data_IF_059060557021
#
_entry.id   IF_059060557021
#
_cell.length_a   1.000
_cell.length_b   1.000
_cell.length_c   1.000
_cell.angle_alpha   90.00
_cell.angle_beta   90.00
_cell.angle_gamma   90.00
#
_symmetry.space_group_name_H-M   'P 1'
#
loop_
_entity.id
_entity.type
_entity.pdbx_description
1 polymer ?
#
# COMPACT_ATOMS: atom_id res chain seq x y z
N UNK A 1 21.16 -7.67 18.46
CA UNK A 1 19.83 -6.63 18.44
C UNK A 1 19.36 -6.47 17.11
N UNK A 2 18.30 -6.90 16.97
CA UNK A 2 17.72 -7.26 15.50
C UNK A 2 17.29 -6.23 15.10
N UNK A 3 17.42 -5.83 14.30
CA UNK A 3 16.44 -4.13 13.66
C UNK A 3 15.14 -4.76 13.24
N UNK A 4 14.01 -4.51 14.21
CA UNK A 4 12.74 -4.96 13.72
C UNK A 4 12.32 -4.20 12.49
N UNK A 5 12.37 -5.25 11.07
CA UNK A 5 11.80 -4.34 10.06
C UNK A 5 10.72 -3.88 9.73
N UNK A 6 11.09 -2.38 9.99
CA UNK A 6 10.00 -1.26 9.59
C UNK A 6 8.83 -1.25 9.53
N UNK A 7 7.53 -1.41 9.55
CA UNK A 7 6.31 -1.97 8.96
C UNK A 7 6.70 -0.27 7.91
N UNK A 8 5.53 -0.81 6.99
CA UNK A 8 5.21 0.05 5.66
C UNK A 8 4.09 0.84 5.89
N UNK A 9 3.94 2.02 6.05
CA UNK A 9 3.17 3.44 6.51
C UNK A 9 2.23 3.72 5.06
N UNK A 10 1.28 3.19 5.12
CA UNK A 10 0.72 4.11 4.05
C UNK A 10 -0.06 5.12 4.40
N UNK A 11 0.16 6.56 3.92
CA UNK A 11 -0.83 7.82 4.71
C UNK A 11 -2.16 7.64 3.66
N UNK A 12 -3.11 8.39 4.88
CA UNK A 12 -4.29 8.24 3.93
C UNK A 12 -4.70 9.56 3.30
N UNK A 13 -4.83 10.48 2.40
CA UNK A 13 -5.08 12.06 2.43
C UNK A 13 -6.45 11.64 0.89
N UNK A 14 -7.58 12.15 1.13
CA UNK A 14 -8.38 12.22 2.45
C UNK A 14 -8.43 10.90 3.46
N UNK A 15 -8.87 11.35 5.42
CA UNK A 15 -8.79 9.97 5.69
C UNK A 15 -10.04 9.10 5.58
N UNK A 16 -9.74 8.16 6.40
CA UNK A 16 -10.90 7.27 6.56
C UNK A 16 -11.66 7.84 7.77
N UNK A 17 -13.27 7.88 7.35
CA UNK A 17 -14.30 8.12 8.44
C UNK A 17 -14.85 6.72 8.84
N UNK A 18 -16.11 6.73 9.75
CA UNK A 18 -16.44 5.74 10.62
C UNK A 18 -17.52 5.18 9.36
N UNK A 19 -17.17 4.31 9.43
CA UNK A 19 -18.24 3.08 8.11
C UNK A 19 -17.88 2.93 7.02
N UNK A 20 -16.78 3.91 6.36
CA UNK A 20 -15.35 3.60 5.38
C UNK A 20 -14.62 2.40 5.72
N UNK A 21 -14.82 1.53 4.67
CA UNK A 21 -13.47 0.68 4.23
C UNK A 21 -12.76 1.25 3.65
N UNK A 22 -11.24 0.24 3.09
CA UNK A 22 -10.44 0.24 2.35
C UNK A 22 -10.33 -0.64 1.55
N UNK A 23 -8.96 -0.68 0.43
CA UNK A 23 -8.26 -1.90 0.10
C UNK A 23 -6.80 -1.58 -0.40
N UNK A 24 -6.08 -1.89 0.11
CA UNK A 24 -4.47 -1.33 0.08
C UNK A 24 -3.63 -2.32 -0.87
N UNK A 25 -3.75 -2.02 -2.67
CA UNK A 25 -2.84 -3.07 -3.19
C UNK A 25 -1.74 -2.35 -3.45
N UNK A 26 -0.50 -3.39 -3.74
CA UNK A 26 0.57 -3.26 -4.25
C UNK A 26 0.87 -3.96 -5.08
N UNK A 27 1.25 -3.34 -6.33
CA UNK A 27 1.71 -3.62 -8.00
C UNK A 27 3.24 -3.54 -8.18
N UNK A 28 3.42 -5.00 -8.68
CA UNK A 28 5.05 -4.58 -8.50
C UNK A 28 5.64 -3.71 -9.93
N UNK A 29 6.44 -2.97 -9.61
CA UNK A 29 6.82 -1.66 -10.72
C UNK A 29 8.45 -2.47 -11.60
N UNK A 30 9.36 -3.19 -10.69
CA UNK A 30 10.23 -4.17 -11.08
C UNK A 30 9.76 -5.54 -12.00
N UNK A 31 9.50 -5.28 -13.38
CA UNK A 31 9.32 -6.52 -14.01
C UNK A 31 10.84 -7.25 -14.26
N UNK A 32 11.81 -7.22 -13.33
CA UNK A 32 12.49 -8.16 -13.31
C UNK A 32 12.01 -9.87 -13.45
N UNK A 33 11.95 -10.07 -14.60
CA UNK A 33 11.29 -11.40 -14.95
C UNK A 33 11.94 -12.92 -13.85
N UNK A 34 12.68 -12.44 -12.72
CA UNK A 34 13.53 -13.36 -12.32
C UNK A 34 12.78 -13.34 -10.36
N UNK A 35 11.78 -12.87 -10.12
CA UNK A 35 11.32 -12.96 -8.86
C UNK A 35 10.22 -13.80 -8.91
N UNK A 36 10.25 -14.70 -7.97
CA UNK A 36 9.08 -15.76 -7.71
C UNK A 36 8.18 -14.86 -7.37
N UNK A 37 8.48 -14.16 -6.37
CA UNK A 37 7.04 -13.34 -5.81
C UNK A 37 5.64 -12.59 -6.94
N UNK A 38 4.85 -12.33 -5.71
CA UNK A 38 3.40 -11.96 -6.76
C UNK A 38 3.72 -10.61 -7.51
N UNK A 39 3.38 -10.66 -8.60
CA UNK A 39 2.84 -9.28 -9.39
C UNK A 39 2.01 -8.45 -8.39
N UNK A 40 1.24 -8.85 -7.66
CA UNK A 40 0.18 -7.90 -6.85
C UNK A 40 0.10 -8.55 -5.64
N UNK A 41 -0.28 -7.56 -4.72
CA UNK A 41 -0.56 -7.71 -3.17
C UNK A 41 -1.91 -7.21 -2.67
N UNK A 42 -2.85 -7.30 -1.82
CA UNK A 42 -3.87 -6.91 -1.62
C UNK A 42 -4.14 -7.02 0.08
N UNK A 43 -3.98 -5.78 0.77
CA UNK A 43 -4.56 -5.70 1.95
C UNK A 43 -5.39 -5.14 2.65
N UNK A 44 -6.97 -5.73 2.91
CA UNK A 44 -8.13 -5.45 3.33
C UNK A 44 -7.85 -4.65 4.51
N UNK A 45 -8.34 -3.22 4.81
CA UNK A 45 -8.46 -2.40 5.63
C UNK A 45 -10.01 -2.11 6.09
N UNK A 46 -10.48 -3.46 7.42
CA UNK A 46 -11.82 -3.24 7.80
C UNK A 46 -12.34 -1.91 7.84
N UNK A 47 -13.45 -1.71 7.83
CA UNK A 47 -14.42 -0.39 8.34
C UNK A 47 -13.85 0.23 9.39
N UNK A 48 -13.61 2.01 9.55
CA UNK A 48 -13.40 2.40 10.66
C UNK A 48 -15.13 2.60 11.53
N UNK A 49 -14.47 1.67 12.89
CA UNK A 49 -15.67 1.65 13.61
C UNK A 49 -16.29 3.32 14.39
N UNK A 50 -17.93 3.03 14.64
CA UNK A 50 -18.28 4.45 14.69
C UNK A 50 -18.13 5.07 16.29
N UNK A 51 -17.84 6.59 16.14
CA UNK A 51 -16.89 6.87 17.27
C UNK A 51 -15.70 6.58 17.44
N UNK A 52 -14.87 6.59 16.47
CA UNK A 52 -13.30 6.09 16.26
C UNK A 52 -13.24 7.33 16.03
N UNK A 53 -11.90 7.43 15.79
CA UNK A 53 -11.27 8.67 15.34
C UNK A 53 -11.05 8.08 13.60
N UNK A 54 -11.19 9.33 12.80
CA UNK A 54 -10.39 9.19 11.25
C UNK A 54 -9.37 8.70 11.26
N UNK A 55 -9.18 7.58 10.64
CA UNK A 55 -8.00 6.85 9.80
C UNK A 55 -6.71 7.54 8.85
N UNK A 56 -6.01 8.03 9.53
CA UNK A 56 -5.20 8.74 8.67
C UNK A 56 -3.99 8.01 7.89
N UNK A 57 -3.56 6.75 8.28
CA UNK A 57 -2.87 6.00 7.68
C UNK A 57 -3.54 4.30 8.11
N UNK A 58 -2.46 3.47 7.68
CA UNK A 58 -2.33 2.18 7.24
C UNK A 58 -1.14 1.83 7.73
N UNK A 59 -0.82 0.93 8.36
CA UNK A 59 0.35 0.12 8.43
C UNK A 59 0.47 -1.57 8.03
N UNK A 60 1.50 -1.70 6.63
CA UNK A 60 1.09 -3.02 6.02
C UNK A 60 2.50 -3.95 7.03
N UNK A 61 2.23 -5.09 7.36
CA UNK A 61 3.40 -5.70 7.63
C UNK A 61 4.63 -5.65 6.78
N UNK A 62 5.50 -5.46 7.29
CA UNK A 62 6.98 -5.76 6.15
C UNK A 62 7.36 -7.23 5.65
N UNK A 63 6.88 -7.98 6.61
CA UNK A 63 7.00 -9.41 6.25
C UNK A 63 5.94 -10.11 5.20
N UNK A 64 5.05 -9.38 5.33
CA UNK A 64 4.13 -9.57 4.16
C UNK A 64 4.35 -8.54 2.65
N UNK A 65 5.18 -7.70 2.70
CA UNK A 65 5.39 -7.15 1.32
C UNK A 65 7.33 -7.58 1.16
N UNK A 66 7.29 -8.26 0.53
CA UNK A 66 8.62 -8.98 -0.46
C UNK A 66 9.41 -7.67 -0.89
N UNK A 67 10.88 -7.79 -1.52
CA UNK A 67 11.85 -6.65 -1.52
C UNK A 67 11.23 -5.89 -2.68
N UNK A 68 11.38 -4.64 -3.28
CA UNK A 68 11.43 -4.74 -4.65
C UNK A 68 10.44 -3.35 -4.50
N UNK A 69 10.48 -2.94 -5.99
CA UNK A 69 9.38 -1.01 -5.95
C UNK A 69 7.79 -1.66 -6.69
N UNK A 70 7.23 -1.00 -5.24
CA UNK A 70 5.98 -1.57 -5.55
C UNK A 70 4.88 -0.15 -5.68
N UNK A 71 3.91 0.25 -6.63
CA UNK A 71 3.00 0.92 -6.86
C UNK A 71 1.65 0.98 -6.03
N UNK A 72 1.54 2.12 -5.17
CA UNK A 72 0.30 1.79 -4.13
C UNK A 72 -0.70 2.13 -4.52
N UNK A 73 -1.77 1.62 -4.31
CA UNK A 73 -3.02 1.98 -5.06
C UNK A 73 -3.87 1.90 -3.54
N UNK A 74 -5.05 2.61 -3.56
CA UNK A 74 -5.94 2.24 -1.95
C UNK A 74 -7.30 2.47 -3.37
N UNK A 75 -8.00 1.67 -2.71
CA UNK A 75 -9.92 1.60 -2.90
C UNK A 75 -10.32 1.87 -1.86
N UNK A 76 -11.40 2.83 -1.79
CA UNK A 76 -12.22 3.22 -0.51
C UNK A 76 -13.64 2.99 -0.91
N UNK A 77 -14.22 2.36 -0.27
CA UNK A 77 -15.75 2.24 -0.49
C UNK A 77 -16.21 1.61 -2.20
N UNK A 78 -15.30 0.89 -3.00
CA UNK A 78 -15.22 0.93 -4.43
C UNK A 78 -14.67 1.36 -5.41
N UNK A 79 -14.57 2.71 -5.20
CA UNK A 79 -13.76 4.28 -5.53
C UNK A 79 -12.29 4.02 -5.37
N UNK A 80 -11.60 3.64 -6.58
CA UNK A 80 -9.63 3.34 -6.19
C UNK A 80 -9.11 5.18 -6.60
N UNK A 81 -7.94 5.50 -5.67
CA UNK A 81 -7.21 6.20 -5.95
C UNK A 81 -6.21 6.75 -7.33
N UNK A 82 -6.33 7.88 -7.76
CA UNK A 82 -5.96 7.42 -9.32
C UNK A 82 -4.28 7.25 -9.37
N UNK A 83 -3.57 7.06 -9.96
CA UNK A 83 -2.48 6.86 -10.02
C UNK A 83 -1.83 8.29 -10.74
N UNK A 84 -0.73 8.59 -10.43
CA UNK A 84 0.27 9.58 -10.89
C UNK A 84 1.06 9.09 -12.28
N UNK A 85 1.36 9.58 -13.29
CA UNK A 85 2.57 9.00 -14.22
C UNK A 85 3.46 9.58 -14.10
N UNK A 86 4.57 8.89 -13.58
CA UNK A 86 5.89 9.91 -13.88
C UNK A 86 6.83 9.25 -15.14
N UNK A 87 6.97 9.88 -16.05
CA UNK A 87 7.55 9.86 -17.36
C UNK A 87 6.34 9.08 -17.80
N UNK A 88 5.44 9.21 -18.12
CA UNK A 88 4.73 8.52 -19.09
C UNK A 88 4.28 7.12 -18.57
N UNK A 89 4.63 6.84 -17.25
CA UNK A 89 3.78 5.43 -16.93
C UNK A 89 3.65 6.21 -15.37
N UNK A 90 2.55 4.90 -15.03
CA UNK A 90 1.96 4.92 -13.47
C UNK A 90 3.32 4.58 -12.49
N UNK A 91 3.56 5.66 -11.88
CA UNK A 91 4.69 5.48 -11.28
C UNK A 91 4.69 5.73 -9.56
N UNK A 92 3.33 6.55 -9.24
CA UNK A 92 3.22 7.42 -7.78
C UNK A 92 1.62 6.65 -7.46
N UNK A 93 1.77 7.06 -6.39
CA UNK A 93 2.36 6.56 -5.34
C UNK A 93 3.03 5.51 -5.47
N UNK A 94 4.48 5.15 -4.59
CA UNK A 94 5.20 4.21 -4.90
C UNK A 94 6.49 3.74 -3.90
N UNK A 95 6.55 2.65 -3.46
CA UNK A 95 7.55 2.49 -2.37
C UNK A 95 8.33 1.50 -2.64
N UNK A 96 9.67 1.56 -2.29
CA UNK A 96 11.11 0.93 -2.93
C UNK A 96 11.50 0.23 -1.16
N UNK A 97 11.62 -1.26 -1.60
CA UNK A 97 11.78 -1.71 0.00
C UNK A 97 13.38 -2.36 -0.35
N UNK A 98 14.10 -2.02 0.67
CA UNK A 98 15.44 -2.92 0.09
C UNK A 98 15.55 -3.79 0.72
N UNK A 99 16.45 -4.76 -0.82
CA UNK A 99 17.36 -6.05 -1.00
C UNK A 99 17.87 -6.39 0.61
N UNK A 100 17.79 -7.11 1.26
CA UNK A 100 18.50 -7.40 2.40
C UNK A 100 20.53 -7.57 2.14
#
# INVERSE_FOLDING_TARGET
MTVGAADVLVELAPPLFAGQGATVSLNRLDTAATTTAPGELSFVVPPVRPGAPALVSVDLPRSAVPDGSWLVRVRVDGVESLPELVDGVYGAPAVTLPVP
#
